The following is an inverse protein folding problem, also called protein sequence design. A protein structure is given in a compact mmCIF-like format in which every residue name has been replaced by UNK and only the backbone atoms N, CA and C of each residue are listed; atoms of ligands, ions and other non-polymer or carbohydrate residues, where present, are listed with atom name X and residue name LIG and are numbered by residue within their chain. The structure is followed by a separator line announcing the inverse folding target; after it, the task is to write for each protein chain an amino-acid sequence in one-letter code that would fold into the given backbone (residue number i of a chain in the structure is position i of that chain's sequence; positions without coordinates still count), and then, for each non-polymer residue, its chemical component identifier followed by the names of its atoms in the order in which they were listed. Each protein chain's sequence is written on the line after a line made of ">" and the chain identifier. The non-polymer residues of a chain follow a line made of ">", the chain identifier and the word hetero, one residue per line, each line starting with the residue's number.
data_IF_061430113999
#
_entry.id   IF_061430113999
#
_cell.length_a   1.000
_cell.length_b   1.000
_cell.length_c   1.000
_cell.angle_alpha   90.00
_cell.angle_beta   90.00
_cell.angle_gamma   90.00
#
_symmetry.space_group_name_H-M   'P 1'
#
loop_
_entity.id
_entity.type
_entity.pdbx_description
1 polymer ?
#
# COMPACT_ATOMS: atom_id res chain seq x y z
N UNK A 1 6.73 -23.63 -5.17
CA UNK A 1 7.61 -23.73 -6.79
C UNK A 1 7.38 -21.72 -6.72
N UNK A 2 6.63 -21.31 -6.99
CA UNK A 2 6.49 -19.78 -7.07
C UNK A 2 7.59 -19.23 -6.05
N UNK A 3 7.60 -19.23 -5.07
CA UNK A 3 8.50 -18.87 -3.56
C UNK A 3 9.84 -18.39 -4.27
N UNK A 4 10.53 -19.47 -4.58
CA UNK A 4 11.63 -19.34 -4.74
C UNK A 4 12.09 -18.56 -5.94
N UNK A 5 11.21 -17.74 -7.00
CA UNK A 5 11.37 -16.74 -7.93
C UNK A 5 11.34 -15.16 -7.40
N UNK A 6 10.52 -15.37 -6.87
CA UNK A 6 10.51 -13.60 -6.03
C UNK A 6 11.54 -13.32 -4.96
N UNK A 7 12.06 -14.02 -4.65
CA UNK A 7 12.99 -14.03 -3.53
C UNK A 7 14.39 -13.74 -4.97
N UNK A 8 14.74 -14.26 -6.09
CA UNK A 8 16.02 -14.75 -6.46
C UNK A 8 15.51 -13.29 -7.36
N UNK A 9 14.31 -12.56 -7.78
CA UNK A 9 13.93 -11.51 -8.23
C UNK A 9 14.47 -10.29 -7.63
N UNK A 10 14.19 -10.32 -6.43
CA UNK A 10 14.37 -9.39 -5.30
C UNK A 10 16.13 -8.86 -4.79
N UNK A 11 16.50 -10.63 -4.91
CA UNK A 11 18.31 -10.44 -4.69
C UNK A 11 18.73 -9.74 -6.25
N UNK A 12 18.04 -9.97 -7.33
CA UNK A 12 18.88 -9.26 -8.54
C UNK A 12 18.39 -7.63 -8.49
N UNK A 13 17.05 -7.56 -8.14
CA UNK A 13 16.77 -5.86 -7.95
C UNK A 13 17.71 -5.50 -7.29
N UNK A 14 18.12 -5.90 -5.37
CA UNK A 14 18.65 -5.39 -4.90
C UNK A 14 20.51 -5.26 -5.66
N UNK A 15 20.87 -5.83 -5.79
CA UNK A 15 22.30 -6.17 -6.30
C UNK A 15 22.04 -4.73 -7.47
N UNK A 16 21.29 -4.24 -8.80
CA UNK A 16 21.12 -3.40 -9.76
C UNK A 16 20.77 -2.10 -8.84
N UNK A 17 20.68 -2.03 -7.23
CA UNK A 17 20.49 -0.71 -6.36
C UNK A 17 18.92 -0.50 -6.71
N UNK A 18 17.82 -1.52 -7.26
CA UNK A 18 16.38 -1.29 -6.85
C UNK A 18 16.01 -1.68 -5.21
N UNK A 19 15.27 -0.91 -4.36
CA UNK A 19 14.30 -0.94 -3.16
C UNK A 19 13.45 -1.61 -4.01
N UNK A 20 12.95 -2.67 -2.94
CA UNK A 20 11.36 -3.23 -3.62
C UNK A 20 10.61 -2.68 -1.83
N UNK A 21 9.26 -2.93 -2.68
CA UNK A 21 8.28 -2.46 -1.31
C UNK A 21 6.84 -2.64 -1.51
N UNK A 22 6.40 -3.67 -0.95
CA UNK A 22 5.19 -4.59 -0.98
C UNK A 22 4.20 -3.24 0.01
N UNK A 23 3.22 -3.66 0.67
CA UNK A 23 2.25 -2.99 1.44
C UNK A 23 1.99 -3.44 2.24
N UNK A 24 0.69 -2.79 3.45
CA UNK A 24 0.52 -3.42 4.36
C UNK A 24 -0.83 -2.86 5.12
N UNK A 25 -1.16 -1.92 4.41
CA UNK A 25 -2.85 -1.64 4.03
C UNK A 25 -2.98 -1.86 2.58
N UNK A 26 -4.66 -2.39 2.81
CA UNK A 26 -5.07 -2.03 1.17
C UNK A 26 -6.48 -1.10 1.32
N UNK A 27 -6.37 -0.31 0.34
CA UNK A 27 -7.85 0.13 0.08
C UNK A 27 -8.51 -1.04 -0.98
N UNK A 28 -8.67 -2.32 -1.25
CA UNK A 28 -9.12 -2.85 -2.14
C UNK A 28 -9.66 -2.26 -3.25
N UNK A 29 -9.07 -1.08 -3.69
CA UNK A 29 -10.20 -0.33 -4.59
C UNK A 29 -9.88 -0.39 -6.28
N UNK A 30 -8.81 -1.19 -6.24
CA UNK A 30 -8.70 -2.00 -7.89
C UNK A 30 -9.25 -3.50 -7.75
N UNK A 31 -10.14 -3.85 -7.21
CA UNK A 31 -10.85 -4.78 -7.25
C UNK A 31 -12.12 -4.60 -8.24
N UNK A 32 -12.71 -3.58 -8.49
CA UNK A 32 -13.48 -3.30 -9.73
C UNK A 32 -13.42 -2.05 -9.81
N UNK A 33 -13.39 -1.18 -11.12
CA UNK A 33 -13.98 0.68 -11.31
C UNK A 33 -15.17 0.70 -10.37
N UNK A 34 -16.59 0.45 -10.29
CA UNK A 34 -17.52 0.57 -8.97
C UNK A 34 -17.33 0.66 -7.72
N UNK A 35 -16.25 0.07 -6.89
CA UNK A 35 -15.68 0.43 -5.41
C UNK A 35 -16.03 1.42 -5.33
N UNK A 36 -16.95 1.61 -3.97
CA UNK A 36 -17.55 3.18 -3.70
C UNK A 36 -16.38 4.02 -2.59
N UNK A 37 -16.26 4.57 -3.02
CA UNK A 37 -15.48 5.75 -1.85
C UNK A 37 -15.63 5.56 -0.25
N UNK A 38 -16.63 4.99 0.39
CA UNK A 38 -17.09 4.64 1.50
C UNK A 38 -16.53 3.03 1.52
N UNK A 39 -16.08 2.06 0.42
CA UNK A 39 -15.58 0.77 0.77
C UNK A 39 -14.14 1.09 0.72
N UNK A 40 -13.71 2.00 0.39
CA UNK A 40 -11.94 2.35 0.15
C UNK A 40 -11.99 2.64 1.62
N UNK A 41 -12.31 3.67 2.16
CA UNK A 41 -12.08 4.57 2.79
C UNK A 41 -12.06 3.36 4.46
N UNK A 42 -13.38 2.49 3.98
CA UNK A 42 -13.50 1.89 5.26
C UNK A 42 -12.03 0.50 5.39
N UNK A 43 -11.95 0.29 4.30
CA UNK A 43 -10.90 -0.92 3.89
C UNK A 43 -9.22 0.12 4.97
N UNK A 44 -8.69 1.03 4.22
CA UNK A 44 -7.74 1.70 4.46
C UNK A 44 -8.02 1.99 6.39
N UNK A 45 -9.51 2.74 6.81
CA UNK A 45 -9.53 3.12 8.10
C UNK A 45 -9.44 1.16 9.21
N UNK A 46 -10.13 0.69 8.44
CA UNK A 46 -9.84 -0.98 9.42
C UNK A 46 -8.65 -0.95 10.11
N UNK A 47 -7.27 -1.15 8.91
CA UNK A 47 -6.16 -1.45 8.85
C UNK A 47 -4.53 -0.52 9.23
N UNK A 48 -5.08 0.36 8.84
CA UNK A 48 -3.92 1.75 9.30
C UNK A 48 -3.59 1.81 10.54
N UNK A 49 -4.27 1.76 11.48
CA UNK A 49 -3.73 1.97 12.86
C UNK A 49 -3.18 0.23 13.48
N UNK A 50 -3.26 -0.07 12.80
CA UNK A 50 -2.80 -1.94 12.97
C UNK A 50 -1.50 -1.69 12.89
N UNK A 51 -0.46 -0.54 12.36
CA UNK A 51 1.19 -0.32 11.85
C UNK A 51 1.29 0.80 12.19
N UNK A 52 2.22 0.76 12.76
CA UNK A 52 3.54 1.97 13.44
C UNK A 52 3.52 2.95 11.69
N UNK A 53 4.34 2.37 10.57
CA UNK A 53 4.80 2.16 9.67
C UNK A 53 3.77 1.85 8.49
N UNK A 54 2.48 2.56 8.37
CA UNK A 54 1.73 2.18 7.29
C UNK A 54 2.22 1.93 5.71
N UNK A 55 1.95 1.29 5.14
CA UNK A 55 2.25 1.39 3.32
C UNK A 55 0.67 1.21 3.22
N UNK A 56 0.30 2.56 2.30
CA UNK A 56 -0.95 2.28 2.14
C UNK A 56 -1.36 1.81 0.53
N UNK A 57 -1.71 0.75 -0.37
CA UNK A 57 -1.91 0.52 -1.63
C UNK A 57 -3.19 1.22 -1.94
N UNK A 58 -3.18 1.87 -3.09
CA UNK A 58 -3.91 2.73 -3.58
C UNK A 58 -3.61 2.82 -5.06
N UNK A 59 -5.09 3.23 -6.22
CA UNK A 59 -4.59 3.40 -7.63
C UNK A 59 -4.78 4.44 -8.00
N UNK A 60 -4.38 5.25 -9.26
CA UNK A 60 -4.42 6.49 -9.37
C UNK A 60 -4.90 6.35 -11.25
N UNK A 61 -4.97 4.87 -11.50
CA UNK A 61 -5.53 4.41 -12.79
C UNK A 61 -6.81 5.25 -13.36
N UNK A 62 -7.04 5.73 -14.79
CA UNK A 62 -8.16 6.41 -15.12
C UNK A 62 -9.42 5.45 -14.79
N UNK A 63 -9.46 4.43 -14.26
CA UNK A 63 -11.11 3.81 -14.18
C UNK A 63 -11.24 3.72 -12.52
N UNK A 64 -10.35 4.56 -11.82
CA UNK A 64 -10.10 4.73 -10.10
C UNK A 64 -10.33 5.81 -9.74
N UNK A 65 -11.82 6.01 -10.45
CA UNK A 65 -11.73 7.92 -9.95
C UNK A 65 -12.22 8.10 -8.74
N UNK A 66 -12.76 6.99 -7.76
CA UNK A 66 -13.69 6.74 -6.63
C UNK A 66 -12.37 7.11 -5.58
N UNK A 67 -11.07 6.32 -6.22
CA UNK A 67 -9.87 6.51 -4.86
C UNK A 67 -9.47 7.85 -5.20
N UNK A 68 -9.30 8.62 -6.39
CA UNK A 68 -9.25 9.99 -6.15
C UNK A 68 -10.18 11.11 -5.34
N UNK A 69 -11.43 10.97 -5.51
CA UNK A 69 -12.47 11.36 -4.83
C UNK A 69 -12.38 11.22 -3.23
N UNK A 70 -12.13 9.74 -2.72
CA UNK A 70 -12.09 9.85 -1.31
C UNK A 70 -10.53 9.80 -0.77
N UNK A 71 -9.48 10.09 -1.30
CA UNK A 71 -8.22 10.28 -1.01
C UNK A 71 -8.11 11.85 0.29
N UNK A 72 -9.20 12.48 0.13
CA UNK A 72 -8.66 13.64 0.88
C UNK A 72 -9.49 13.28 2.51
N UNK A 73 -9.97 12.94 2.45
CA UNK A 73 -10.78 12.40 3.94
C UNK A 73 -10.05 11.29 4.31
N UNK A 74 -9.19 9.86 3.39
CA UNK A 74 -8.19 9.29 3.97
C UNK A 74 -6.79 10.35 4.99
N UNK A 75 -6.77 11.23 4.36
CA UNK A 75 -5.62 11.86 4.42
C UNK A 75 -5.87 12.74 6.17
N UNK A 76 -7.10 12.89 6.20
CA UNK A 76 -7.33 14.19 7.31
C UNK A 76 -7.92 12.56 8.34
N UNK A 77 -8.37 11.88 8.32
CA UNK A 77 -8.36 10.79 9.22
C UNK A 77 -7.09 10.16 9.35
N UNK A 78 -5.74 9.84 8.93
CA UNK A 78 -4.72 9.70 8.95
C UNK A 78 -3.85 10.20 9.79
N UNK A 79 -4.18 12.11 9.46
CA UNK A 79 -3.35 12.55 10.32
C UNK A 79 -4.01 12.99 11.92
N UNK A 80 -5.39 12.57 11.86
CA UNK A 80 -6.14 13.07 13.27
C UNK A 80 -5.78 11.29 13.93
N UNK A 81 -5.14 10.54 13.09
CA UNK A 81 -4.78 9.26 14.18
C UNK A 81 -3.59 9.30 14.34
N UNK A 82 -2.70 10.69 14.53
CA UNK A 82 -1.26 11.11 14.66
C UNK A 82 -0.14 10.86 13.73
N UNK A 83 -0.30 10.29 12.76
CA UNK A 83 0.76 9.99 11.65
C UNK A 83 0.97 10.88 11.18
N UNK A 84 2.21 10.63 10.15
CA UNK A 84 2.73 11.84 9.33
C UNK A 84 3.25 11.04 8.34
N UNK A 85 2.76 11.33 6.72
CA UNK A 85 3.27 11.21 5.19
C UNK A 85 4.61 11.65 5.08
N UNK A 86 5.18 10.42 4.77
CA UNK A 86 6.91 10.26 3.63
C UNK A 86 6.15 9.79 2.69
N UNK A 87 7.76 9.58 1.99
CA UNK A 87 7.88 8.77 1.15
C UNK A 87 9.02 7.57 1.17
N UNK A 88 8.66 6.48 -0.03
CA UNK A 88 9.52 5.22 0.50
C UNK A 88 11.01 5.15 0.07
N UNK A 89 11.40 6.72 -0.08
CA UNK A 89 12.83 6.69 -0.16
C UNK A 89 13.88 7.03 1.15
N UNK A 90 12.75 7.33 2.23
CA UNK A 90 13.15 7.82 3.43
C UNK A 90 13.15 6.30 4.65
N UNK A 91 12.68 4.71 4.37
CA UNK A 91 12.25 4.28 4.82
C UNK A 91 12.90 2.82 4.57
N UNK A 92 13.18 1.83 5.08
CA UNK A 92 14.33 0.73 4.56
C UNK A 92 12.84 -0.26 3.69
N UNK A 93 13.76 -1.00 3.19
CA UNK A 93 12.75 -1.99 2.22
C UNK A 93 11.49 -2.78 2.94
N UNK A 94 10.69 -3.00 2.55
CA UNK A 94 9.32 -3.60 3.08
C UNK A 94 8.94 -4.75 2.14
N UNK A 95 8.77 -5.95 2.44
CA UNK A 95 8.49 -7.04 1.67
C UNK A 95 7.88 -7.62 2.72
N UNK A 96 6.39 -8.57 1.90
CA UNK A 96 6.03 -9.68 2.05
C UNK A 96 6.68 -10.11 3.51
N UNK A 97 5.84 -11.25 4.09
CA UNK A 97 6.20 -12.37 4.96
C UNK A 97 7.09 -13.33 3.90
N UNK A 98 8.49 -13.76 4.71
CA UNK A 98 8.31 -14.98 3.79
C UNK A 98 7.66 -16.13 3.66
N UNK A 99 7.04 -16.03 4.70
CA UNK A 99 5.60 -17.44 4.77
C UNK A 99 4.34 -16.98 3.62
N UNK A 100 4.18 -15.55 2.71
CA UNK A 100 3.40 -15.17 2.28
C UNK A 100 4.17 -15.51 0.96
N UNK A 101 5.08 -14.91 0.50
CA UNK A 101 6.09 -15.78 -0.48
C UNK A 101 6.24 -16.80 -0.87
#
# INVERSE_FOLDING_TARGET
>A
YVKSYVDELHNHLRKEGVRSFDWNVSGEDSISPHVSQAVIFQNVKKDVTRFEKPIILLHDASAMDNTAKVLPQIIDYIKEQGYRFDTLDHREEYLFPASWR
#
